data_IF_236779715087
#
_entry.id   IF_236779715087
#
_cell.length_a   1.000
_cell.length_b   1.000
_cell.length_c   1.000
_cell.angle_alpha   90.00
_cell.angle_beta   90.00
_cell.angle_gamma   90.00
#
_symmetry.space_group_name_H-M   'P 1'
#
loop_
_entity.id
_entity.type
_entity.pdbx_description
1 polymer ?
#
# COMPACT_ATOMS: atom_id res chain seq x y z
N UNK A 1 21.17 -19.70 4.16
CA UNK A 1 20.47 -19.40 2.91
C UNK A 1 21.98 -19.75 1.75
N UNK A 2 21.29 -19.51 0.71
CA UNK A 2 22.45 -18.94 -0.39
C UNK A 2 22.71 -17.32 0.25
N UNK A 3 24.37 -17.26 0.09
CA UNK A 3 24.78 -16.08 0.43
C UNK A 3 23.92 -14.78 -0.27
N UNK A 4 23.76 -14.71 -1.51
CA UNK A 4 22.94 -13.96 -2.63
C UNK A 4 21.79 -13.53 -1.85
N UNK A 5 20.58 -14.42 -1.47
CA UNK A 5 19.32 -14.35 -1.20
C UNK A 5 19.56 -13.48 0.09
N UNK A 6 20.45 -13.77 0.98
CA UNK A 6 20.68 -12.95 2.04
C UNK A 6 21.19 -11.35 2.25
N UNK A 7 22.25 -10.93 0.76
CA UNK A 7 22.31 -9.84 0.53
C UNK A 7 21.40 -8.76 -0.58
N UNK A 8 20.57 -9.93 -1.35
CA UNK A 8 18.96 -9.39 -1.68
C UNK A 8 18.02 -9.06 -0.71
N UNK A 9 18.04 -9.61 0.38
CA UNK A 9 17.03 -9.35 1.10
C UNK A 9 17.24 -8.01 1.90
N UNK A 10 18.62 -7.66 2.56
CA UNK A 10 19.10 -6.38 2.73
C UNK A 10 18.79 -5.35 2.91
N UNK A 11 18.49 -5.34 1.56
CA UNK A 11 18.67 -4.04 0.25
C UNK A 11 17.49 -4.04 -0.83
N UNK A 12 16.78 -5.03 0.08
CA UNK A 12 15.39 -4.72 -0.89
C UNK A 12 14.26 -5.27 -0.06
N UNK A 13 14.55 -5.54 1.22
CA UNK A 13 12.88 -5.52 2.14
C UNK A 13 12.95 -4.69 2.48
N UNK A 14 11.81 -3.81 3.39
CA UNK A 14 11.68 -2.84 4.21
C UNK A 14 10.33 -3.16 4.83
N UNK A 15 10.42 -2.15 6.36
CA UNK A 15 9.18 -2.20 6.97
C UNK A 15 7.79 -1.22 6.50
N UNK A 16 6.81 -1.24 7.02
CA UNK A 16 6.09 0.20 6.53
C UNK A 16 6.22 0.79 7.16
N UNK A 17 7.05 1.18 8.48
CA UNK A 17 7.30 2.53 9.07
C UNK A 17 8.83 3.03 8.13
N UNK A 18 8.89 2.50 7.76
CA UNK A 18 10.11 3.21 6.60
C UNK A 18 9.61 3.83 5.31
N UNK A 19 8.41 3.86 5.57
CA UNK A 19 7.75 4.76 4.49
C UNK A 19 6.29 5.43 5.01
N UNK A 20 6.69 5.76 5.87
CA UNK A 20 5.42 6.89 6.43
C UNK A 20 4.25 8.04 5.35
N UNK A 21 3.30 7.11 5.41
CA UNK A 21 1.91 7.49 4.27
C UNK A 21 2.10 8.81 4.05
N UNK A 22 1.93 10.02 4.66
CA UNK A 22 1.70 11.77 4.13
C UNK A 22 3.35 11.36 3.05
N UNK A 23 4.76 11.33 3.28
CA UNK A 23 4.81 11.52 2.67
C UNK A 23 5.81 10.57 1.34
N UNK A 24 4.65 9.35 1.45
CA UNK A 24 4.38 8.82 0.11
C UNK A 24 2.98 9.47 -0.97
N UNK A 25 2.49 10.03 -0.07
CA UNK A 25 1.33 10.78 -0.82
C UNK A 25 1.68 11.91 -1.57
N UNK A 26 2.58 13.14 -0.58
CA UNK A 26 3.55 13.78 -1.24
C UNK A 26 4.47 13.90 -2.58
N UNK A 27 5.08 12.54 -2.45
CA UNK A 27 5.75 11.84 -3.25
C UNK A 27 4.81 11.44 -4.78
N UNK A 28 3.74 11.00 -4.46
CA UNK A 28 2.72 10.29 -5.21
C UNK A 28 2.41 11.60 -5.79
N UNK A 29 2.05 12.51 -5.65
CA UNK A 29 1.38 14.18 -6.09
C UNK A 29 2.26 15.21 -6.79
N UNK A 30 3.75 14.77 -6.31
CA UNK A 30 4.87 15.50 -7.13
C UNK A 30 5.21 14.53 -8.35
N UNK A 31 4.66 12.84 -8.47
CA UNK A 31 5.17 12.40 -9.52
C UNK A 31 3.93 12.41 -10.59
N UNK A 32 2.94 12.92 -10.30
CA UNK A 32 1.54 13.07 -11.33
C UNK A 32 1.17 11.18 -11.11
N UNK A 33 1.49 10.79 -10.24
CA UNK A 33 1.32 9.12 -10.57
C UNK A 33 -0.05 8.42 -9.64
N UNK A 34 -0.71 7.52 -10.16
CA UNK A 34 -1.88 7.43 -9.99
C UNK A 34 -1.67 5.91 -9.34
N UNK A 35 -2.48 5.78 -7.97
CA UNK A 35 -2.87 4.13 -7.37
C UNK A 35 -3.91 4.02 -7.70
N UNK A 36 -4.36 2.32 -8.14
CA UNK A 36 -5.67 1.53 -8.37
C UNK A 36 -5.45 0.57 -6.85
N UNK A 37 -6.71 0.31 -6.48
CA UNK A 37 -6.93 -0.54 -5.32
C UNK A 37 -7.22 -1.99 -6.06
N UNK A 38 -6.92 -3.05 -6.87
CA UNK A 38 -7.88 -4.26 -6.94
C UNK A 38 -7.78 -5.32 -5.90
N UNK A 39 -8.85 -5.56 -5.62
CA UNK A 39 -9.29 -6.91 -4.81
C UNK A 39 -9.76 -7.48 -5.00
N UNK A 40 -9.14 -8.80 -5.31
CA UNK A 40 -9.46 -10.16 -6.04
C UNK A 40 -10.95 -10.89 -4.67
N UNK A 41 -12.20 -10.70 -4.99
CA UNK A 41 -13.06 -11.21 -3.85
C UNK A 41 -13.95 -12.74 -4.41
N UNK A 42 -13.81 -13.54 -3.93
CA UNK A 42 -14.86 -14.98 -4.37
C UNK A 42 -15.75 -15.53 -3.06
N UNK A 43 -16.74 -15.42 -2.47
CA UNK A 43 -17.15 -15.56 -1.40
C UNK A 43 -16.52 -15.11 -0.03
N UNK A 44 -16.38 -13.72 0.03
CA UNK A 44 -15.53 -12.75 0.89
C UNK A 44 -16.26 -11.70 1.35
N UNK A 45 -17.80 -12.10 1.56
CA UNK A 45 -19.13 -10.82 1.87
C UNK A 45 -19.24 -10.62 3.42
N UNK A 46 -17.99 -11.96 4.30
CA UNK A 46 -17.77 -11.36 5.53
C UNK A 46 -16.94 -10.28 6.20
N UNK A 47 -15.78 -9.49 4.63
CA UNK A 47 -14.56 -9.27 5.28
C UNK A 47 -14.31 -8.40 4.15
N UNK A 48 -14.59 -8.13 2.88
CA UNK A 48 -14.31 -7.71 2.19
C UNK A 48 -15.04 -5.99 1.79
N UNK A 49 -16.36 -5.79 2.56
CA UNK A 49 -16.52 -4.54 2.65
C UNK A 49 -15.85 -4.03 3.95
N UNK A 50 -15.51 -4.41 5.33
CA UNK A 50 -14.39 -3.90 5.85
C UNK A 50 -13.25 -3.63 5.56
N UNK A 51 -12.69 -4.32 4.78
CA UNK A 51 -11.92 -4.15 4.11
C UNK A 51 -11.43 -2.45 3.53
N UNK A 52 -12.18 -2.56 2.04
CA UNK A 52 -13.20 -1.28 1.55
C UNK A 52 -13.33 -0.25 2.33
N UNK A 53 -13.83 -0.39 3.16
CA UNK A 53 -13.94 0.69 4.36
C UNK A 53 -12.99 1.10 4.83
N UNK A 54 -12.35 0.69 5.51
CA UNK A 54 -10.63 0.99 5.89
C UNK A 54 -9.75 1.71 4.98
N UNK A 55 -9.70 1.29 3.87
CA UNK A 55 -8.76 1.49 2.84
C UNK A 55 -9.69 3.01 2.26
N UNK A 56 -10.75 3.02 2.07
CA UNK A 56 -11.23 4.35 1.67
C UNK A 56 -11.10 5.42 3.02
N UNK A 57 -11.47 5.11 4.46
CA UNK A 57 -10.88 6.06 5.02
C UNK A 57 -9.96 6.70 5.67
N UNK A 58 -8.61 5.48 5.01
CA UNK A 58 -7.69 6.32 5.76
C UNK A 58 -6.70 6.51 4.44
N UNK A 59 -6.82 5.97 3.59
CA UNK A 59 -6.25 6.20 2.30
C UNK A 59 -6.63 6.77 0.90
N UNK A 60 -7.58 6.88 1.11
CA UNK A 60 -8.66 7.86 -0.26
C UNK A 60 -8.98 9.10 0.60
N UNK A 61 -10.05 9.29 1.94
CA UNK A 61 -10.16 10.37 2.95
C UNK A 61 -9.46 11.05 3.59
N UNK A 62 -8.58 10.47 4.27
CA UNK A 62 -7.60 11.27 5.41
C UNK A 62 -6.14 11.45 4.62
N UNK A 63 -5.81 10.21 3.47
CA UNK A 63 -4.62 10.46 3.40
C UNK A 63 -4.65 10.29 2.19
N UNK A 64 -4.56 10.81 0.65
CA UNK A 64 -4.94 10.70 -0.78
C UNK A 64 -3.99 10.27 -1.49
N UNK A 65 -4.09 8.52 -0.94
CA UNK A 65 -2.55 7.79 -1.78
C UNK A 65 -3.32 7.04 -2.50
N UNK A 66 -4.74 6.59 -2.34
CA UNK A 66 -4.94 5.94 -3.25
C UNK A 66 -6.39 6.59 -3.64
N UNK A 67 -6.33 6.72 -5.18
CA UNK A 67 -7.18 6.99 -6.26
C UNK A 67 -8.41 6.39 -6.83
N UNK A 68 -8.06 4.83 -6.79
CA UNK A 68 -9.45 3.93 -7.62
C UNK A 68 -9.34 2.93 -6.73
#
# INVERSE_FOLDING_TARGET
MIEEVERWLEHRSWTANDWPVERLAALKRASGTSVAVVLPALDEEATVGAIVDVIRRELVEAVPLVDE
#
